data_IF_562648102125
#
_entry.id   IF_562648102125
#
_cell.length_a   1.000
_cell.length_b   1.000
_cell.length_c   1.000
_cell.angle_alpha   90.00
_cell.angle_beta   90.00
_cell.angle_gamma   90.00
#
_symmetry.space_group_name_H-M   'P 1'
#
loop_
_entity.id
_entity.type
_entity.pdbx_description
1 polymer ?
#
# COMPACT_ATOMS: atom_id res chain seq x y z
N UNK A 1 -7.47 9.45 -6.59
CA UNK A 1 -6.53 10.54 -6.95
C UNK A 1 -7.15 11.82 -7.59
N UNK A 2 -7.54 11.75 -8.38
CA UNK A 2 -7.81 13.07 -8.48
C UNK A 2 -9.71 14.14 -8.21
N UNK A 3 -10.00 12.73 -7.72
CA UNK A 3 -11.11 12.85 -7.04
C UNK A 3 -10.90 13.31 -5.26
N UNK A 4 -9.52 12.74 -5.08
CA UNK A 4 -9.12 13.08 -3.75
C UNK A 4 -8.13 14.29 -3.47
N UNK A 5 -8.29 15.34 -4.25
CA UNK A 5 -7.01 16.20 -4.99
C UNK A 5 -5.76 16.33 -4.54
N UNK A 6 -5.61 14.67 -4.69
CA UNK A 6 -3.87 14.91 -4.42
C UNK A 6 -3.04 14.76 -6.00
N UNK A 7 -1.91 16.21 -5.83
CA UNK A 7 -0.79 16.38 -6.30
C UNK A 7 -0.27 15.93 -6.48
N UNK A 8 -0.03 15.01 -7.70
CA UNK A 8 1.06 13.61 -7.46
C UNK A 8 2.45 14.42 -8.60
N UNK A 9 2.13 15.39 -8.75
CA UNK A 9 3.49 16.87 -9.22
C UNK A 9 4.30 17.15 -8.31
N UNK A 10 3.85 17.12 -6.82
CA UNK A 10 4.30 17.61 -5.67
C UNK A 10 4.22 16.31 -4.82
N UNK A 11 3.72 15.26 -4.85
CA UNK A 11 3.60 14.23 -3.70
C UNK A 11 4.77 12.78 -4.40
N UNK A 12 5.08 12.04 -3.86
CA UNK A 12 5.88 10.57 -4.11
C UNK A 12 4.34 9.76 -4.04
N UNK A 13 4.59 9.04 -4.82
CA UNK A 13 3.83 7.89 -5.21
C UNK A 13 3.79 6.68 -5.38
N UNK A 14 3.21 5.90 -4.33
CA UNK A 14 3.58 4.30 -4.92
C UNK A 14 2.07 3.78 -5.45
N UNK A 15 2.66 3.11 -6.51
CA UNK A 15 1.54 2.46 -7.37
C UNK A 15 1.75 1.01 -7.40
N UNK A 16 0.63 0.24 -7.04
CA UNK A 16 0.27 -1.27 -6.32
C UNK A 16 -0.76 -1.80 -7.62
N UNK A 17 -0.40 -3.39 -7.27
CA UNK A 17 -1.81 -3.90 -7.76
C UNK A 17 -1.58 -3.89 -9.68
N UNK A 18 -2.16 -4.89 -10.07
CA UNK A 18 -1.79 -5.01 -11.56
C UNK A 18 -2.02 -3.99 -12.63
N UNK A 19 -3.05 -2.87 -12.33
CA UNK A 19 -3.48 -1.55 -13.49
C UNK A 19 -2.48 -0.61 -13.21
N UNK A 20 -1.63 -0.74 -12.13
CA UNK A 20 -0.03 -0.06 -12.09
C UNK A 20 0.72 -0.36 -12.69
N UNK A 21 1.10 -2.12 -12.87
CA UNK A 21 1.98 -2.45 -14.01
C UNK A 21 1.29 -2.56 -14.88
N UNK A 22 0.05 -2.63 -15.47
CA UNK A 22 -0.14 -2.57 -16.99
C UNK A 22 0.13 -1.28 -17.56
N UNK A 23 0.21 0.20 -16.98
CA UNK A 23 -0.28 1.02 -16.87
C UNK A 23 1.15 1.81 -16.89
N UNK A 24 2.19 1.03 -16.00
CA UNK A 24 3.46 1.66 -16.16
C UNK A 24 4.33 3.04 -16.84
N UNK A 25 4.14 2.22 -18.17
CA UNK A 25 4.98 2.91 -18.94
C UNK A 25 4.20 4.22 -19.14
N UNK A 26 2.89 4.32 -19.40
CA UNK A 26 2.24 5.68 -19.43
C UNK A 26 2.84 6.91 -18.02
N UNK A 27 2.66 6.11 -16.59
CA UNK A 27 2.52 6.73 -15.41
C UNK A 27 4.24 7.33 -15.32
N UNK A 28 5.21 6.39 -15.86
CA UNK A 28 6.59 6.96 -15.84
C UNK A 28 6.80 8.24 -16.70
N UNK A 29 6.02 7.83 -18.01
CA UNK A 29 6.24 9.21 -19.08
C UNK A 29 5.34 10.50 -18.75
N UNK A 30 4.31 10.42 -17.65
CA UNK A 30 3.26 11.27 -17.12
C UNK A 30 4.26 12.53 -16.30
N UNK A 31 3.89 13.93 -17.34
CA UNK A 31 4.46 14.82 -16.39
C UNK A 31 3.50 15.29 -15.04
N UNK A 32 2.42 14.28 -15.06
CA UNK A 32 1.20 14.32 -13.89
C UNK A 32 2.22 13.73 -12.68
N UNK A 33 3.15 13.04 -12.74
CA UNK A 33 4.07 12.41 -11.59
C UNK A 33 5.70 12.12 -11.49
N UNK A 34 5.50 13.32 -10.09
CA UNK A 34 7.02 13.96 -10.58
C UNK A 34 8.08 12.68 -10.01
N UNK A 35 7.66 11.87 -9.15
CA UNK A 35 7.99 11.02 -8.24
C UNK A 35 7.46 9.82 -7.99
N UNK A 36 7.41 8.43 -8.51
CA UNK A 36 7.12 7.47 -8.71
C UNK A 36 7.43 6.12 -8.24
N UNK A 37 7.29 5.54 -6.95
CA UNK A 37 7.79 3.79 -6.90
C UNK A 37 6.81 2.75 -7.64
N UNK A 38 6.88 2.02 -7.90
CA UNK A 38 6.08 0.79 -8.33
C UNK A 38 6.42 -0.27 -7.19
N UNK A 39 4.93 -1.12 -6.72
CA UNK A 39 5.07 -2.33 -6.21
C UNK A 39 4.83 -3.84 -7.02
N UNK A 40 5.81 -4.45 -8.00
CA UNK A 40 5.45 -5.15 -8.76
C UNK A 40 4.43 -6.34 -8.47
N UNK A 41 4.49 -6.79 -7.18
CA UNK A 41 3.96 -8.03 -6.67
C UNK A 41 1.87 -7.39 -6.71
N UNK A 42 1.42 -7.89 -7.65
CA UNK A 42 0.04 -7.89 -8.09
C UNK A 42 -1.17 -8.24 -6.40
N UNK A 43 -0.37 -8.42 -5.69
CA UNK A 43 -0.92 -9.54 -4.10
C UNK A 43 -0.56 -8.19 -3.01
N UNK A 44 0.08 -6.67 -3.21
CA UNK A 44 0.50 -6.18 -2.67
C UNK A 44 -0.86 -5.37 -1.56
N UNK A 45 -1.77 -5.35 -1.78
CA UNK A 45 -2.35 -5.17 -0.96
C UNK A 45 -3.01 -6.03 0.08
N UNK A 46 -3.52 -7.55 -0.42
CA UNK A 46 -3.61 -8.58 0.43
C UNK A 46 -2.06 -8.37 1.48
N UNK A 47 -0.99 -8.63 1.20
CA UNK A 47 0.51 -8.77 2.16
C UNK A 47 0.38 -7.53 3.42
N UNK A 48 -0.05 -6.00 2.75
CA UNK A 48 -0.68 -5.08 3.94
C UNK A 48 -1.58 -5.51 4.59
N UNK A 49 -2.39 -6.30 3.88
CA UNK A 49 -3.99 -6.52 5.07
C UNK A 49 -3.23 -7.61 5.76
N UNK A 50 -2.18 -8.51 5.82
CA UNK A 50 -1.79 -9.48 6.47
C UNK A 50 -1.02 -8.91 7.38
N UNK A 51 0.43 -8.32 7.20
CA UNK A 51 0.98 -7.52 7.95
C UNK A 51 0.27 -6.55 8.99
N UNK A 52 -1.08 -6.23 8.91
CA UNK A 52 -1.95 -5.40 9.65
C UNK A 52 -2.14 -6.70 10.62
N UNK A 53 -2.92 -7.50 10.38
CA UNK A 53 -3.80 -8.55 10.76
C UNK A 53 -2.63 -8.89 11.86
N UNK A 54 -1.64 -9.49 12.04
CA UNK A 54 -0.62 -9.86 12.45
C UNK A 54 0.05 -8.66 13.39
N UNK A 55 0.09 -7.51 13.11
CA UNK A 55 0.73 -6.71 14.27
C UNK A 55 0.02 -6.68 14.91
N UNK A 56 -1.81 -6.54 14.52
CA UNK A 56 -2.74 -6.15 15.85
C UNK A 56 -2.59 -7.72 16.69
N UNK A 57 -2.96 -8.78 16.07
CA UNK A 57 -2.47 -10.33 16.92
C UNK A 57 -1.67 -9.98 17.62
N UNK A 58 -0.64 -9.82 16.88
CA UNK A 58 0.79 -9.21 18.35
C UNK A 58 0.76 -8.77 19.74
N UNK A 59 -0.23 -7.71 19.29
CA UNK A 59 -0.38 -6.16 20.42
C UNK A 59 -1.68 -7.58 21.04
N UNK A 60 -2.48 -8.09 20.27
CA UNK A 60 -3.78 -8.52 21.45
C UNK A 60 -2.77 -9.78 22.44
N UNK A 61 -2.07 -10.72 21.67
CA UNK A 61 -1.66 -11.54 22.68
C UNK A 61 -0.62 -11.19 23.70
N UNK A 62 -0.21 -10.22 23.39
CA UNK A 62 1.02 -9.77 24.42
C UNK A 62 0.36 -8.36 25.43
N UNK A 63 -0.79 -8.22 25.36
CA UNK A 63 -1.97 -7.27 26.30
C UNK A 63 -2.22 -8.30 27.61
N UNK A 64 -1.54 -7.75 28.70
CA UNK A 64 -1.88 -7.98 29.91
C UNK A 64 -3.48 -8.63 30.46
N UNK A 65 -3.59 -10.07 30.91
CA UNK A 65 -5.07 -10.60 30.89
C UNK A 65 -5.70 -11.29 29.43
N UNK A 66 -4.48 -11.80 28.28
CA UNK A 66 -4.81 -12.69 27.55
C UNK A 66 -4.85 -14.20 27.34
N UNK A 67 -3.59 -14.13 28.88
CA UNK A 67 -3.63 -15.77 29.01
C UNK A 67 -4.83 -16.76 28.72
N UNK A 68 -6.09 -16.32 28.60
CA UNK A 68 -7.20 -17.35 28.34
C UNK A 68 -8.00 -17.35 27.28
N UNK A 69 -7.45 -17.07 26.20
CA UNK A 69 -8.19 -17.48 24.67
C UNK A 69 -7.16 -18.20 23.90
N UNK A 70 -6.43 -18.90 24.48
CA UNK A 70 -6.12 -19.89 23.39
C UNK A 70 -6.79 -21.70 23.95
#
# INVERSE_FOLDING_TARGET
LRELQVDLRSNPAIFIGGGSILLRPFLEQSPLVAKADFVENPNANALGYEMLGNQKLHILTQAPGSEGLA
#
